data_IF_921631264064
#
_entry.id   IF_921631264064
#
_cell.length_a   1.000
_cell.length_b   1.000
_cell.length_c   1.000
_cell.angle_alpha   90.00
_cell.angle_beta   90.00
_cell.angle_gamma   90.00
#
_symmetry.space_group_name_H-M   'P 1'
#
loop_
_entity.id
_entity.type
_entity.pdbx_description
1 polymer ?
#
# COMPACT_ATOMS: atom_id res chain seq x y z
N UNK A 1 -11.77 -9.66 7.99
CA UNK A 1 -10.89 -9.12 7.50
C UNK A 1 -9.59 -8.85 8.06
N UNK A 2 -9.88 -9.08 9.35
CA UNK A 2 -8.55 -9.40 9.95
C UNK A 2 -7.35 -10.37 10.22
N UNK A 3 -9.03 -11.26 10.21
CA UNK A 3 -8.47 -12.94 10.10
C UNK A 3 -7.65 -13.48 8.75
N UNK A 4 -7.54 -12.54 7.79
CA UNK A 4 -6.93 -13.02 6.55
C UNK A 4 -5.44 -12.36 6.38
N UNK A 5 -5.17 -11.49 7.00
CA UNK A 5 -3.86 -10.88 7.15
C UNK A 5 -3.16 -11.85 8.33
N UNK A 6 -3.83 -12.20 9.41
CA UNK A 6 -3.14 -12.82 10.69
C UNK A 6 -2.89 -14.16 9.92
N UNK A 7 -3.45 -14.65 9.33
CA UNK A 7 -3.04 -16.00 7.88
C UNK A 7 -1.94 -15.90 7.31
N UNK A 8 -1.68 -14.86 6.54
CA UNK A 8 -0.66 -14.48 5.76
C UNK A 8 0.92 -14.02 6.33
N UNK A 9 0.61 -13.07 7.95
CA UNK A 9 1.80 -12.80 8.33
C UNK A 9 2.36 -14.16 9.67
N UNK A 10 1.39 -15.20 9.08
CA UNK A 10 1.81 -16.71 10.04
C UNK A 10 2.19 -16.36 11.78
N UNK A 11 1.72 -17.72 11.89
CA UNK A 11 1.51 -17.42 13.57
C UNK A 11 3.83 -17.32 13.88
N UNK A 12 3.74 -16.08 15.08
CA UNK A 12 4.93 -15.81 15.28
C UNK A 12 5.89 -17.15 16.02
N UNK A 13 5.73 -18.43 15.22
CA UNK A 13 6.65 -19.31 15.81
C UNK A 13 8.04 -19.45 15.33
N UNK A 14 8.17 -19.07 13.80
CA UNK A 14 9.36 -19.41 13.02
C UNK A 14 9.98 -18.25 12.75
N UNK A 15 10.36 -17.31 14.18
CA UNK A 15 10.96 -16.01 13.68
C UNK A 15 12.34 -15.80 14.81
N UNK A 16 13.36 -16.90 13.61
CA UNK A 16 14.42 -15.92 13.58
C UNK A 16 14.80 -14.93 12.95
N UNK A 17 15.74 -13.57 13.85
CA UNK A 17 15.46 -12.16 14.26
C UNK A 17 16.11 -12.05 12.82
N UNK A 18 16.00 -11.62 11.81
CA UNK A 18 15.93 -10.98 10.32
C UNK A 18 17.65 -10.00 11.00
N UNK A 19 17.57 -9.36 11.81
CA UNK A 19 18.97 -8.67 11.95
C UNK A 19 20.22 -9.39 12.34
N UNK A 20 19.61 -10.64 13.01
CA UNK A 20 20.76 -11.68 13.10
C UNK A 20 21.26 -12.24 12.55
N UNK A 21 19.98 -12.70 11.27
CA UNK A 21 20.73 -12.80 9.82
C UNK A 21 21.77 -12.36 9.19
N UNK A 22 21.35 -11.13 9.34
CA UNK A 22 22.08 -9.90 8.27
C UNK A 22 23.60 -10.00 9.30
N UNK A 23 23.95 -9.80 10.43
CA UNK A 23 24.90 -9.61 11.36
C UNK A 23 26.17 -11.15 11.10
N UNK A 24 24.82 -12.31 10.73
CA UNK A 24 25.76 -13.05 10.31
C UNK A 24 26.71 -13.44 8.74
N UNK A 25 25.44 -12.54 8.17
CA UNK A 25 25.84 -12.87 6.68
C UNK A 25 27.29 -11.47 6.66
N UNK A 26 27.12 -10.90 7.29
CA UNK A 26 28.34 -9.79 7.82
C UNK A 26 29.48 -10.19 8.59
N UNK A 27 29.66 -11.32 8.91
CA UNK A 27 30.41 -12.13 9.91
C UNK A 27 31.04 -11.49 11.36
N UNK A 28 29.66 -10.70 12.14
CA UNK A 28 29.71 -9.23 13.23
C UNK A 28 29.27 -10.38 14.31
N UNK A 29 28.96 -11.56 14.11
CA UNK A 29 27.82 -12.41 15.18
C UNK A 29 29.52 -12.67 16.40
N UNK A 30 29.45 -13.07 17.56
CA UNK A 30 30.24 -14.10 17.84
C UNK A 30 29.99 -15.36 17.69
N UNK A 31 31.06 -16.37 18.07
CA UNK A 31 30.25 -17.57 17.71
C UNK A 31 29.85 -18.52 18.52
N UNK A 32 29.32 -18.24 19.35
CA UNK A 32 27.59 -18.99 19.98
C UNK A 32 26.73 -18.81 19.56
N UNK A 33 26.58 -16.96 19.03
CA UNK A 33 25.45 -16.71 18.27
C UNK A 33 25.40 -17.60 16.67
N UNK A 34 25.98 -17.46 16.39
CA UNK A 34 26.56 -18.01 14.83
C UNK A 34 26.07 -19.70 14.98
N UNK A 35 26.40 -20.33 16.13
CA UNK A 35 25.65 -21.45 15.86
C UNK A 35 24.18 -21.57 16.35
N UNK A 36 23.24 -20.90 16.85
CA UNK A 36 22.29 -20.60 16.90
C UNK A 36 21.79 -20.11 15.24
N UNK A 37 22.07 -19.47 14.72
CA UNK A 37 21.60 -19.30 13.39
C UNK A 37 21.97 -20.71 12.52
N UNK A 38 23.20 -21.26 12.21
CA UNK A 38 22.94 -22.43 11.92
C UNK A 38 22.12 -23.74 12.56
N UNK A 39 21.84 -23.58 13.74
CA UNK A 39 20.92 -24.26 13.73
C UNK A 39 19.61 -23.91 13.61
N UNK A 40 18.82 -23.05 13.45
CA UNK A 40 17.90 -22.19 13.06
C UNK A 40 17.78 -22.55 11.33
N UNK A 41 18.48 -22.60 10.79
CA UNK A 41 18.40 -23.06 9.09
C UNK A 41 18.71 -23.97 8.72
N UNK A 42 18.42 -25.02 9.70
CA UNK A 42 19.08 -26.29 9.94
C UNK A 42 17.43 -26.78 10.17
N UNK A 43 17.27 -26.37 11.07
CA UNK A 43 15.49 -26.82 11.40
C UNK A 43 14.43 -26.16 10.91
N UNK A 44 14.77 -25.01 10.10
CA UNK A 44 13.68 -24.06 9.41
C UNK A 44 14.36 -23.92 7.90
N UNK A 45 13.49 -24.56 6.98
CA UNK A 45 13.69 -24.23 5.63
C UNK A 45 13.53 -22.68 4.89
N UNK A 46 12.63 -22.27 6.06
CA UNK A 46 12.73 -20.47 5.49
C UNK A 46 14.00 -19.55 5.69
N UNK A 47 14.75 -19.99 6.44
CA UNK A 47 15.53 -19.63 7.41
C UNK A 47 16.47 -19.73 6.67
N UNK A 48 16.99 -21.00 6.06
CA UNK A 48 17.95 -21.70 5.47
C UNK A 48 17.57 -21.02 4.09
N UNK A 49 16.85 -20.83 3.35
CA UNK A 49 16.41 -19.70 2.03
C UNK A 49 16.83 -18.30 2.27
N UNK A 50 16.49 -17.58 3.09
CA UNK A 50 16.73 -16.54 3.65
C UNK A 50 18.43 -16.46 3.75
N UNK A 51 18.96 -17.45 4.31
CA UNK A 51 20.48 -16.96 4.31
C UNK A 51 20.98 -17.05 3.37
N UNK A 52 20.77 -18.20 2.11
CA UNK A 52 21.22 -18.26 0.96
C UNK A 52 20.83 -16.96 0.14
N UNK A 53 19.76 -16.45 0.32
CA UNK A 53 19.44 -15.18 -0.69
C UNK A 53 20.16 -14.14 0.19
N UNK A 54 20.54 -13.76 0.75
CA UNK A 54 21.63 -12.84 2.13
C UNK A 54 22.78 -12.69 1.48
N UNK A 55 23.34 -14.31 1.21
CA UNK A 55 24.78 -14.26 1.23
C UNK A 55 24.78 -14.04 -0.82
N UNK A 56 23.80 -14.34 -1.62
CA UNK A 56 23.87 -13.83 -2.85
C UNK A 56 24.15 -11.98 -3.01
N UNK A 57 23.82 -11.47 -2.02
CA UNK A 57 23.96 -9.82 -1.93
C UNK A 57 25.54 -9.56 -2.03
N UNK A 58 25.98 -8.92 -2.64
CA UNK A 58 27.61 -8.54 -2.86
C UNK A 58 27.93 -8.03 -1.82
N UNK A 59 27.11 -7.09 -1.01
CA UNK A 59 27.17 -6.35 0.12
C UNK A 59 25.80 -7.01 1.16
N UNK A 60 26.12 -7.13 2.26
CA UNK A 60 24.68 -7.10 3.19
C UNK A 60 24.14 -6.35 3.44
N UNK A 61 24.86 -4.86 3.44
CA UNK A 61 24.23 -3.76 4.43
C UNK A 61 23.25 -3.44 3.37
N UNK A 62 23.40 -3.53 1.94
CA UNK A 62 22.46 -3.25 0.94
C UNK A 62 20.94 -3.54 1.27
N UNK A 63 21.11 -4.86 1.78
CA UNK A 63 19.41 -5.23 1.66
C UNK A 63 18.40 -4.40 2.65
N UNK A 64 19.12 -4.08 3.90
CA UNK A 64 18.45 -2.74 4.38
C UNK A 64 18.18 -1.46 3.60
N UNK A 65 18.93 -1.07 2.20
CA UNK A 65 18.52 -0.14 1.42
C UNK A 65 17.20 -0.41 0.76
N UNK A 66 17.73 -2.00 -0.02
CA UNK A 66 16.47 -2.79 -0.88
C UNK A 66 15.14 -2.61 -0.25
N UNK A 67 14.91 -2.87 1.30
CA UNK A 67 13.57 -3.31 1.98
C UNK A 67 13.10 -1.76 2.24
N UNK A 68 14.20 -0.62 2.45
CA UNK A 68 13.66 0.98 2.23
C UNK A 68 13.25 1.20 1.02
N UNK A 69 13.66 0.62 0.03
CA UNK A 69 13.34 1.30 -1.23
C UNK A 69 11.82 0.59 -1.62
N UNK A 70 11.75 -0.59 -1.44
CA UNK A 70 10.55 -1.83 -1.29
C UNK A 70 9.46 -1.39 -0.73
N UNK A 71 9.39 -0.80 0.70
CA UNK A 71 8.99 -0.46 1.33
C UNK A 71 8.05 0.91 1.31
N UNK A 72 9.45 2.27 0.69
CA UNK A 72 8.98 3.82 0.11
C UNK A 72 8.22 3.10 -1.34
N UNK A 73 8.59 2.26 -1.94
CA UNK A 73 7.82 1.86 -3.43
C UNK A 73 5.90 1.51 -3.34
N UNK A 74 6.11 0.69 -2.37
CA UNK A 74 4.89 0.40 -1.73
C UNK A 74 3.91 0.74 -1.21
N UNK A 75 4.50 2.05 -0.41
CA UNK A 75 3.64 3.36 0.21
C UNK A 75 3.16 4.14 -0.89
N UNK A 76 4.01 4.47 -2.02
CA UNK A 76 4.01 5.41 -3.39
C UNK A 76 2.69 4.45 -3.71
N UNK A 77 2.61 3.04 -4.12
CA UNK A 77 1.45 2.44 -4.93
C UNK A 77 0.08 2.76 -3.98
N UNK A 78 0.47 2.56 -2.74
CA UNK A 78 -1.37 2.80 -2.14
C UNK A 78 -1.37 4.14 -1.83
N UNK A 79 -0.27 4.82 -1.94
CA UNK A 79 -1.10 6.64 -1.96
C UNK A 79 -1.44 6.79 -3.53
N UNK A 80 -0.96 6.40 -4.53
CA UNK A 80 -1.82 6.85 -5.93
C UNK A 80 -2.82 6.16 -6.19
N UNK A 81 -3.57 5.07 -5.36
CA UNK A 81 -4.43 4.41 -5.69
C UNK A 81 -5.96 5.40 -4.94
N UNK A 82 -5.37 5.76 -3.84
CA UNK A 82 -6.64 6.42 -2.98
C UNK A 82 -6.49 9.02 -4.07
N UNK A 83 -5.89 8.78 -4.71
CA UNK A 83 -5.96 10.12 -5.31
C UNK A 83 -6.65 10.09 -6.65
N UNK A 84 -6.92 8.41 -7.17
CA UNK A 84 -7.83 8.68 -8.65
C UNK A 84 -9.39 8.38 -8.36
N UNK A 85 -9.96 8.65 -7.12
CA UNK A 85 -11.09 9.18 -7.31
C UNK A 85 -11.60 10.74 -8.30
N UNK A 86 -11.54 10.36 -9.49
CA UNK A 86 -12.11 11.61 -9.87
C UNK A 86 -13.44 12.11 -9.69
N UNK A 87 -13.18 13.52 -9.54
CA UNK A 87 -14.20 14.35 -8.67
C UNK A 87 -15.38 14.00 -9.79
N UNK A 88 -16.77 13.66 -9.33
CA UNK A 88 -17.57 14.28 -10.45
C UNK A 88 -17.60 15.08 -10.93
N UNK A 89 -17.77 15.62 -12.62
CA UNK A 89 -17.50 16.32 -13.20
C UNK A 89 -18.94 17.33 -12.60
N UNK A 90 -18.51 18.53 -12.25
CA UNK A 90 -19.52 19.30 -11.75
C UNK A 90 -20.67 19.49 -12.99
N UNK A 91 -21.77 19.79 -12.14
CA UNK A 91 -23.29 19.35 -12.95
C UNK A 91 -23.58 20.60 -13.01
N UNK A 92 -22.58 21.86 -13.34
CA UNK A 92 -23.15 23.00 -13.07
C UNK A 92 -23.93 22.98 -15.05
N UNK A 93 -23.95 22.22 -15.71
CA UNK A 93 -24.50 22.99 -17.13
C UNK A 93 -26.28 22.55 -16.85
N UNK A 94 -26.44 21.09 -16.14
CA UNK A 94 -27.89 20.30 -15.50
C UNK A 94 -28.31 21.94 -14.97
N UNK A 95 -27.68 22.58 -13.59
CA UNK A 95 -28.57 23.45 -13.43
C UNK A 95 -28.88 24.91 -14.16
N UNK A 96 -27.86 25.27 -15.03
CA UNK A 96 -28.01 26.53 -15.99
C UNK A 96 -29.16 25.94 -16.97
N UNK A 97 -29.52 24.78 -17.20
CA UNK A 97 -30.20 24.65 -17.97
C UNK A 97 -31.54 24.35 -17.19
N UNK A 98 -32.01 24.08 -15.91
CA UNK A 98 -33.20 23.88 -15.14
C UNK A 98 -33.54 25.62 -14.72
N UNK A 99 -32.36 26.24 -14.40
CA UNK A 99 -32.70 27.64 -14.03
C UNK A 99 -33.07 28.37 -15.49
N UNK A 100 -32.54 28.50 -16.76
CA UNK A 100 -33.16 28.85 -17.76
C UNK A 100 -34.69 28.06 -18.03
N UNK A 101 -35.14 26.99 -17.92
CA UNK A 101 -36.27 26.29 -18.08
C UNK A 101 -37.38 26.89 -17.47
N UNK A 102 -37.22 27.33 -15.83
CA UNK A 102 -37.94 28.01 -14.96
C UNK A 102 -38.28 29.25 -15.47
N UNK A 103 -37.31 29.75 -15.60
CA UNK A 103 -37.24 31.72 -16.92
C UNK A 103 -38.02 31.17 -17.56
N UNK A 104 -38.39 30.57 -18.72
CA UNK A 104 -39.12 30.05 -20.02
C UNK A 104 -40.78 30.19 -19.48
N UNK A 105 -40.72 28.97 -18.28
CA UNK A 105 -42.08 28.90 -17.63
C UNK A 105 -42.69 30.09 -17.23
N UNK A 106 -41.98 30.85 -16.53
CA UNK A 106 -42.29 31.87 -15.45
C UNK A 106 -42.92 33.10 -16.56
N UNK A 107 -41.85 33.37 -17.72
CA UNK A 107 -42.59 34.40 -18.38
C UNK A 107 -43.74 33.82 -19.48
N UNK A 108 -43.70 32.65 -20.25
CA UNK A 108 -45.00 32.19 -20.63
C UNK A 108 -46.36 32.01 -19.91
N UNK A 109 -46.03 32.06 -18.58
CA UNK A 109 -47.27 31.85 -17.41
C UNK A 109 -47.58 33.77 -17.14
N UNK A 110 -46.57 34.70 -17.18
CA UNK A 110 -47.13 35.85 -17.20
C UNK A 110 -47.50 36.51 -18.45
N UNK A 111 -47.11 36.19 -19.62
CA UNK A 111 -47.31 36.71 -20.72
C UNK A 111 -49.14 36.22 -20.73
N UNK A 112 -49.51 34.89 -20.56
CA UNK A 112 -50.74 34.27 -20.73
C UNK A 112 -52.12 35.18 -19.69
N UNK A 113 -51.30 35.29 -18.44
CA UNK A 113 -52.22 36.00 -16.92
C UNK A 113 -51.92 37.47 -17.94
N UNK A 114 -51.36 37.91 -18.69
CA UNK A 114 -51.59 39.27 -19.16
C UNK A 114 -52.00 39.71 -20.12
N UNK A 115 -52.29 38.91 -20.52
CA UNK A 115 -53.52 38.20 -21.99
C UNK A 115 -54.86 37.94 -21.12
N UNK A 116 -55.05 37.43 -20.40
CA UNK A 116 -56.17 37.14 -19.31
C UNK A 116 -57.49 37.97 -18.40
N UNK A 117 -56.35 38.97 -18.16
CA UNK A 117 -57.06 40.36 -17.55
C UNK A 117 -56.91 41.69 -18.35
#
# INVERSE_FOLDING_TARGET
>A
MNDDINKILGDEEHEMDPGKLLKYAENQLPAHEQHDVEAGAANDPFVADALEGLQQLQNPQQANAIVNQLNKGLRKQLKTKKQKRQGIPSQQWVIYAIIILLIIITVAFFIIKRQQG
#
